data_IF_649282171270
#
_entry.id   IF_649282171270
#
_cell.length_a   1.000
_cell.length_b   1.000
_cell.length_c   1.000
_cell.angle_alpha   90.00
_cell.angle_beta   90.00
_cell.angle_gamma   90.00
#
_symmetry.space_group_name_H-M   'P 1'
#
loop_
_entity.id
_entity.type
_entity.pdbx_description
1 polymer ?
#
# COMPACT_ATOMS: atom_id res chain seq x y z
N UNK A 1 23.49 -12.39 -1.22
CA UNK A 1 23.95 -10.90 0.10
C UNK A 1 22.55 -9.80 -0.28
N UNK A 2 21.59 -9.87 0.54
CA UNK A 2 20.95 -8.74 0.56
C UNK A 2 20.91 -7.89 1.29
N UNK A 3 20.63 -6.49 0.17
CA UNK A 3 20.97 -5.11 0.15
C UNK A 3 20.30 -4.89 1.41
N UNK A 4 21.31 -4.39 2.38
CA UNK A 4 20.36 -3.79 3.54
C UNK A 4 18.77 -2.56 3.26
N UNK A 5 18.37 -2.62 3.69
CA UNK A 5 16.66 -1.79 3.54
C UNK A 5 17.44 -0.53 3.79
N UNK A 6 17.57 0.19 2.54
CA UNK A 6 17.32 1.44 2.61
C UNK A 6 15.91 2.17 2.87
N UNK A 7 15.39 2.81 3.71
CA UNK A 7 14.67 3.46 4.21
C UNK A 7 14.29 5.01 3.44
N UNK A 8 14.99 5.68 3.17
CA UNK A 8 15.08 6.88 2.53
C UNK A 8 14.76 6.41 1.28
N UNK A 9 15.45 5.41 0.63
CA UNK A 9 15.23 5.33 -1.04
C UNK A 9 13.80 4.70 -1.34
N UNK A 10 13.41 3.64 -0.09
CA UNK A 10 11.99 3.50 -0.38
C UNK A 10 10.85 4.04 -0.50
N UNK A 11 10.77 4.74 0.99
CA UNK A 11 10.39 6.46 0.67
C UNK A 11 9.96 7.07 -0.13
N UNK A 12 11.01 7.31 -0.86
CA UNK A 12 10.87 8.43 -2.43
C UNK A 12 9.77 7.80 -3.23
N UNK A 13 9.80 6.15 -3.61
CA UNK A 13 9.18 5.64 -4.91
C UNK A 13 7.89 6.17 -4.92
N UNK A 14 7.09 6.00 -6.00
CA UNK A 14 5.49 6.77 -6.11
C UNK A 14 4.68 5.80 -5.69
N UNK A 15 3.89 6.45 -4.58
CA UNK A 15 2.81 5.81 -4.21
C UNK A 15 1.60 5.10 -4.99
N UNK A 16 1.44 3.52 -4.52
CA UNK A 16 0.54 3.01 -5.69
C UNK A 16 -1.13 2.87 -4.69
N UNK A 17 -1.02 3.10 -3.77
CA UNK A 17 -2.49 3.10 -2.93
C UNK A 17 -2.68 4.46 -2.88
N UNK A 18 -4.13 4.59 -3.58
CA UNK A 18 -4.43 6.03 -3.93
C UNK A 18 -4.65 6.67 -2.96
N UNK A 19 -4.68 7.92 -2.73
CA UNK A 19 -5.16 8.93 -1.54
C UNK A 19 -6.71 8.64 -1.45
N UNK A 20 -7.74 9.28 -0.75
CA UNK A 20 -8.85 9.37 -0.47
C UNK A 20 -9.61 7.63 0.37
N UNK A 21 -9.06 6.91 1.18
CA UNK A 21 -9.95 6.01 1.82
C UNK A 21 -10.29 6.17 2.45
N UNK A 22 -11.48 5.77 3.70
CA UNK A 22 -12.53 5.64 4.72
C UNK A 22 -11.31 4.76 5.85
N UNK A 23 -10.15 4.71 5.89
CA UNK A 23 -9.37 4.00 6.93
C UNK A 23 -9.25 5.12 7.91
N UNK A 24 -9.30 4.67 9.73
CA UNK A 24 -8.59 5.68 10.53
C UNK A 24 -7.56 5.86 10.63
N UNK A 25 -7.20 7.64 10.99
CA UNK A 25 -5.71 8.28 11.41
C UNK A 25 -5.13 7.22 11.93
N UNK A 26 -3.98 6.85 10.82
CA UNK A 26 -2.96 5.81 11.29
C UNK A 26 -3.33 4.63 11.67
N UNK A 27 -4.16 4.12 10.54
CA UNK A 27 -4.32 2.87 10.43
C UNK A 27 -3.13 1.79 10.04
N UNK A 28 -3.25 1.18 10.66
CA UNK A 28 -2.04 -0.07 10.79
C UNK A 28 -2.08 -0.82 9.06
N UNK A 29 -3.46 -1.32 8.76
CA UNK A 29 -3.59 -1.38 7.74
C UNK A 29 -3.48 -0.73 6.43
N UNK A 30 -3.27 0.36 6.25
CA UNK A 30 -3.16 1.49 4.96
C UNK A 30 -1.47 1.35 5.36
N UNK A 31 -0.72 1.42 6.36
CA UNK A 31 0.67 1.38 6.32
C UNK A 31 1.69 -0.15 5.69
N UNK A 32 0.48 -1.01 5.99
CA UNK A 32 1.51 -2.08 6.19
C UNK A 32 1.11 -2.79 4.43
N UNK A 33 -0.35 -2.08 3.45
CA UNK A 33 -0.17 -1.82 2.67
C UNK A 33 0.57 -1.37 1.63
N UNK A 34 0.73 -0.16 2.19
CA UNK A 34 1.49 1.08 0.92
C UNK A 34 3.06 0.35 1.31
N UNK A 35 3.50 -0.25 2.44
CA UNK A 35 5.01 -1.03 2.97
C UNK A 35 5.02 -2.19 1.35
N UNK A 36 4.17 -3.27 1.36
CA UNK A 36 4.11 -4.01 0.53
C UNK A 36 4.06 -3.22 -0.84
N UNK A 37 3.35 -2.61 -1.49
CA UNK A 37 2.98 -1.71 -2.52
C UNK A 37 4.64 -1.14 -3.04
N UNK A 38 5.19 -0.61 -1.86
CA UNK A 38 6.80 -0.16 -2.44
C UNK A 38 7.52 -0.81 -2.56
N UNK A 39 7.48 -2.29 -2.14
CA UNK A 39 8.24 -3.66 -2.57
C UNK A 39 8.51 -3.72 -3.89
N UNK A 40 7.24 -3.94 -4.55
CA UNK A 40 6.98 -4.03 -6.22
C UNK A 40 8.04 -3.25 -6.76
N UNK A 41 8.55 -4.09 -7.81
CA UNK A 41 9.17 -2.89 -9.18
C UNK A 41 8.68 -1.74 -9.50
N UNK A 42 9.10 -0.55 -10.04
CA UNK A 42 8.29 0.47 -10.97
C UNK A 42 7.64 -0.10 -11.99
N UNK A 43 8.01 -1.47 -12.81
CA UNK A 43 7.47 -1.47 -13.83
C UNK A 43 6.19 -2.43 -13.93
N UNK A 44 6.17 -3.44 -12.67
CA UNK A 44 5.23 -4.43 -12.14
C UNK A 44 3.67 -3.96 -11.91
N UNK A 45 3.03 -4.90 -12.94
CA UNK A 45 1.41 -4.72 -13.28
C UNK A 45 1.35 -5.78 -11.34
N UNK A 46 1.11 -5.14 -10.31
CA UNK A 46 1.03 -6.45 -9.38
C UNK A 46 -1.26 -6.57 -9.55
N UNK A 47 -1.67 -7.89 -9.37
CA UNK A 47 -2.45 -7.50 -9.48
C UNK A 47 -2.58 -8.00 -7.75
N UNK A 48 -3.81 -7.59 -7.04
CA UNK A 48 -4.26 -7.26 -5.89
C UNK A 48 -5.76 -7.98 -5.71
N UNK A 49 -5.33 -9.26 -4.43
CA UNK A 49 -6.51 -9.63 -3.90
C UNK A 49 -6.72 -9.30 -2.90
N UNK A 50 -8.37 -8.95 -2.43
CA UNK A 50 -8.43 -8.06 -1.17
C UNK A 50 -9.68 -8.95 -0.74
N UNK A 51 -9.62 -9.61 0.05
CA UNK A 51 -10.62 -9.95 1.16
C UNK A 51 -11.18 -9.67 2.13
N UNK A 52 -13.33 -9.71 2.09
CA UNK A 52 -13.68 -8.94 2.54
C UNK A 52 -13.18 -8.33 4.49
N UNK A 53 -13.44 -7.45 4.78
CA UNK A 53 -12.45 -6.65 5.48
C UNK A 53 -12.49 -5.14 5.19
N UNK A 54 -11.88 -4.37 6.62
CA UNK A 54 -11.95 -2.92 6.65
C UNK A 54 -10.94 -2.51 6.03
N UNK A 55 -10.24 -3.23 5.33
CA UNK A 55 -9.33 -2.88 3.69
C UNK A 55 -10.49 -2.87 2.90
N UNK A 56 -11.24 -3.33 2.57
CA UNK A 56 -12.03 -3.70 1.55
C UNK A 56 -12.88 -2.31 1.37
N UNK A 57 -13.42 -2.64 3.02
CA UNK A 57 -14.86 -1.51 2.95
C UNK A 57 -14.22 -0.41 2.85
N UNK A 58 -13.12 0.19 3.57
CA UNK A 58 -12.91 1.43 3.25
C UNK A 58 -12.04 1.88 2.28
N UNK A 59 -11.61 1.39 1.05
CA UNK A 59 -10.73 1.58 0.06
C UNK A 59 -11.91 1.31 -1.14
N UNK A 60 -12.35 0.59 -1.08
CA UNK A 60 -14.02 0.68 -2.06
C UNK A 60 -15.13 1.06 -1.81
N UNK A 61 -15.11 1.93 -0.73
CA UNK A 61 -16.79 2.87 -0.48
C UNK A 61 -17.37 3.30 -1.42
N UNK A 62 -18.32 3.09 -1.73
CA UNK A 62 -19.06 4.02 -2.65
C UNK A 62 -19.35 5.29 -2.49
N UNK A 63 -19.52 5.92 -3.38
CA UNK A 63 -20.68 6.03 -3.98
C UNK A 63 -20.34 5.16 -5.26
#
# INVERSE_FOLDING_TARGET
>A
MEAAYNFKEVMNKPERLAPGHRMCAGCGGTVAVRGVLRALHEGDRAVVGNATGCLEVSSFMYP
#
